data_IF_441748812711
#
_entry.id   IF_441748812711
#
_cell.length_a   1.000
_cell.length_b   1.000
_cell.length_c   1.000
_cell.angle_alpha   90.00
_cell.angle_beta   90.00
_cell.angle_gamma   90.00
#
_symmetry.space_group_name_H-M   'P 1'
#
loop_
_entity.id
_entity.type
_entity.pdbx_description
1 polymer ?
#
# COMPACT_ATOMS: atom_id res chain seq x y z
N UNK A 1 -36.49 10.90 4.32
CA UNK A 1 -35.57 11.38 5.72
C UNK A 1 -35.23 9.67 6.04
N UNK A 2 -35.85 9.35 6.58
CA UNK A 2 -35.66 7.56 6.82
C UNK A 2 -34.70 7.12 5.63
N UNK A 3 -34.76 7.29 5.01
CA UNK A 3 -34.21 6.43 3.60
C UNK A 3 -32.56 6.88 3.80
N UNK A 4 -32.31 8.09 4.21
CA UNK A 4 -30.88 8.52 3.88
C UNK A 4 -30.57 8.23 5.19
N UNK A 5 -30.78 7.28 6.33
CA UNK A 5 -30.46 6.80 7.62
C UNK A 5 -30.52 4.96 7.11
N UNK A 6 -31.59 4.54 6.53
CA UNK A 6 -31.77 3.03 6.62
C UNK A 6 -30.50 2.63 5.31
N UNK A 7 -30.30 3.46 4.28
CA UNK A 7 -29.07 3.23 3.17
C UNK A 7 -27.60 2.97 3.52
N UNK A 8 -26.93 3.73 4.60
CA UNK A 8 -26.03 3.11 4.93
C UNK A 8 -25.93 2.10 6.04
N UNK A 9 -27.14 1.73 6.68
CA UNK A 9 -27.45 0.70 7.47
C UNK A 9 -27.67 -0.70 6.21
N UNK A 10 -28.37 -0.57 5.70
CA UNK A 10 -28.08 -1.58 4.88
C UNK A 10 -26.99 -2.10 4.05
N UNK A 11 -26.52 -1.37 3.54
CA UNK A 11 -25.03 -1.58 3.25
C UNK A 11 -24.05 -2.11 4.45
N UNK A 12 -23.82 -1.61 5.43
CA UNK A 12 -23.26 -1.80 6.46
C UNK A 12 -23.75 -3.37 6.90
N UNK A 13 -25.00 -3.92 7.36
CA UNK A 13 -25.51 -4.89 7.24
C UNK A 13 -24.95 -6.11 5.55
N UNK A 14 -25.36 -5.83 4.68
CA UNK A 14 -25.19 -6.79 3.76
C UNK A 14 -23.27 -7.02 3.21
N UNK A 15 -22.51 -5.27 3.58
CA UNK A 15 -20.93 -5.52 3.92
C UNK A 15 -20.34 -6.50 4.86
N UNK A 16 -21.21 -6.56 5.85
CA UNK A 16 -20.83 -8.08 6.72
C UNK A 16 -21.43 -9.41 6.14
N UNK A 17 -22.07 -9.15 5.36
CA UNK A 17 -22.42 -10.99 5.20
C UNK A 17 -21.58 -10.74 3.82
N UNK A 18 -21.26 -10.29 3.17
CA UNK A 18 -20.27 -10.13 2.05
C UNK A 18 -19.33 -10.36 2.35
N UNK A 19 -18.25 -9.95 3.59
CA UNK A 19 -16.91 -10.34 4.32
C UNK A 19 -16.56 -11.89 5.06
N UNK A 20 -17.96 -12.44 5.65
CA UNK A 20 -18.09 -13.62 5.77
C UNK A 20 -18.44 -14.70 4.62
N UNK A 21 -19.46 -14.10 3.71
CA UNK A 21 -19.25 -14.99 2.17
C UNK A 21 -18.40 -15.29 1.63
N UNK A 22 -17.11 -14.14 1.26
CA UNK A 22 -15.78 -14.11 1.03
C UNK A 22 -14.67 -15.27 1.80
N UNK A 23 -14.58 -15.24 2.99
CA UNK A 23 -14.10 -15.93 3.99
C UNK A 23 -14.51 -17.25 4.02
N UNK A 24 -15.92 -17.77 3.39
CA UNK A 24 -16.16 -19.21 3.99
C UNK A 24 -15.85 -19.51 2.23
N UNK A 25 -16.39 -18.66 1.14
CA UNK A 25 -15.95 -19.95 -0.37
C UNK A 25 -15.01 -18.93 -0.74
N UNK A 26 -13.58 -19.10 -0.79
CA UNK A 26 -12.65 -18.87 -1.57
C UNK A 26 -12.96 -19.48 -3.15
N UNK A 27 -13.58 -20.50 -3.50
CA UNK A 27 -14.33 -20.59 -4.85
C UNK A 27 -15.22 -19.86 -5.70
N UNK A 28 -15.72 -18.79 -4.82
CA UNK A 28 -16.52 -17.62 -5.45
C UNK A 28 -15.65 -16.47 -6.02
N UNK A 29 -14.51 -16.72 -6.35
CA UNK A 29 -13.36 -15.44 -6.07
C UNK A 29 -13.28 -15.66 -7.94
N UNK A 30 -13.03 -14.14 -8.09
CA UNK A 30 -13.24 -14.10 -9.98
C UNK A 30 -12.20 -15.29 -10.20
N UNK A 31 -11.73 -15.84 -11.18
CA UNK A 31 -10.55 -16.13 -12.33
C UNK A 31 -9.57 -15.38 -12.44
N UNK A 32 -8.50 -14.74 -12.20
CA UNK A 32 -7.70 -13.70 -12.76
C UNK A 32 -7.65 -14.19 -14.18
N UNK A 33 -7.39 -15.58 -14.68
CA UNK A 33 -7.22 -16.15 -15.73
C UNK A 33 -8.30 -16.25 -16.66
N UNK A 34 -9.34 -15.48 -17.06
CA UNK A 34 -10.96 -15.34 -17.73
C UNK A 34 -10.70 -13.99 -17.92
N UNK A 35 -11.02 -13.37 -18.95
CA UNK A 35 -11.46 -11.65 -19.43
C UNK A 35 -12.64 -11.36 -18.32
N UNK A 36 -13.14 -11.99 -18.11
CA UNK A 36 -14.49 -11.63 -17.61
C UNK A 36 -14.48 -11.63 -16.55
N UNK A 37 -13.23 -12.87 -15.54
CA UNK A 37 -13.05 -12.42 -14.01
C UNK A 37 -12.42 -11.34 -13.81
N UNK A 38 -10.93 -10.91 -14.96
CA UNK A 38 -10.36 -9.19 -14.84
C UNK A 38 -11.05 -8.09 -14.50
N UNK A 39 -12.64 -8.25 -15.52
CA UNK A 39 -13.45 -7.16 -15.14
C UNK A 39 -13.95 -6.88 -13.97
N UNK A 40 -14.25 -8.05 -13.70
CA UNK A 40 -14.63 -8.60 -12.36
C UNK A 40 -13.96 -7.66 -11.08
N UNK A 41 -12.88 -7.92 -10.73
CA UNK A 41 -11.99 -7.82 -10.29
C UNK A 41 -11.63 -6.36 -10.48
N UNK A 42 -11.54 -5.39 -11.40
CA UNK A 42 -11.27 -4.39 -11.73
C UNK A 42 -12.64 -3.15 -10.99
N UNK A 43 -13.88 -3.62 -11.84
CA UNK A 43 -15.14 -3.25 -11.47
C UNK A 43 -15.30 -3.37 -9.60
N UNK A 44 -14.88 -4.39 -9.18
CA UNK A 44 -15.22 -4.54 -7.31
C UNK A 44 -14.17 -3.32 -7.18
N UNK A 45 -12.82 -3.51 -7.23
CA UNK A 45 -12.45 -2.33 -6.55
C UNK A 45 -13.04 -1.20 -6.58
N UNK A 46 -13.57 -0.65 -7.53
CA UNK A 46 -14.41 1.09 -7.56
C UNK A 46 -15.90 0.50 -6.88
N UNK A 47 -16.51 -0.53 -6.61
CA UNK A 47 -17.60 -1.12 -5.94
C UNK A 47 -17.93 -0.55 -4.35
N UNK A 48 -19.24 -0.60 -4.66
CA UNK A 48 -19.52 0.14 -3.19
C UNK A 48 -19.49 -1.08 -2.30
N UNK A 49 -19.95 -1.98 -2.91
CA UNK A 49 -19.96 -2.89 -1.53
C UNK A 49 -18.61 -3.18 -1.07
N UNK A 50 -17.81 -2.97 -1.77
CA UNK A 50 -16.39 -3.29 -1.45
C UNK A 50 -15.81 -1.67 -0.41
N UNK A 51 -16.28 -1.13 -0.11
CA UNK A 51 -15.98 0.00 0.39
C UNK A 51 -16.74 0.19 1.87
N UNK A 52 -17.90 -0.70 1.69
CA UNK A 52 -18.45 -1.12 3.22
C UNK A 52 -17.93 -2.27 3.83
N UNK A 53 -17.45 -2.79 2.31
CA UNK A 53 -16.68 -4.09 3.28
C UNK A 53 -15.17 -3.99 4.11
N UNK A 54 -14.64 -2.94 3.81
CA UNK A 54 -13.13 -2.06 3.94
C UNK A 54 -14.07 -1.37 5.57
N UNK A 55 -15.05 -0.62 5.71
CA UNK A 55 -16.01 0.21 7.12
C UNK A 55 -16.07 -0.98 8.13
N UNK A 56 -16.64 -2.17 7.34
CA UNK A 56 -16.97 -3.51 8.27
C UNK A 56 -16.20 -3.89 9.09
N UNK A 57 -14.49 -4.24 8.34
CA UNK A 57 -13.60 -4.42 8.78
C UNK A 57 -12.85 -3.42 9.56
N UNK A 58 -13.18 -2.26 9.73
CA UNK A 58 -12.75 -1.91 10.41
C UNK A 58 -13.18 -1.57 11.64
N UNK A 59 -14.71 -1.54 11.42
CA UNK A 59 -15.44 -1.52 12.84
C UNK A 59 -15.67 -2.91 13.93
N UNK A 60 -15.37 -4.28 12.53
CA UNK A 60 -14.84 -5.26 13.83
C UNK A 60 -14.05 -4.86 14.79
N UNK A 61 -12.52 -4.23 14.11
CA UNK A 61 -11.23 -4.30 14.56
C UNK A 61 -11.33 -3.21 16.04
N UNK A 62 -12.21 -2.06 15.53
CA UNK A 62 -12.67 -1.42 16.64
C UNK A 62 -13.51 -1.65 17.72
N UNK A 63 -13.96 -2.63 17.36
CA UNK A 63 -15.61 -3.37 18.56
C UNK A 63 -14.32 -4.25 19.19
N UNK A 64 -13.85 -4.62 18.72
CA UNK A 64 -12.57 -6.31 19.29
C UNK A 64 -12.45 -5.38 20.37
N UNK A 65 -11.88 -4.19 19.27
CA UNK A 65 -10.28 -3.65 20.24
C UNK A 65 -10.52 -2.71 21.52
N UNK A 66 -12.20 -2.87 21.47
CA UNK A 66 -12.52 -1.63 22.69
C UNK A 66 -12.96 -2.74 23.63
N UNK A 67 -13.61 -3.84 23.52
CA UNK A 67 -13.62 -5.07 24.32
C UNK A 67 -12.59 -5.30 24.73
N UNK A 68 -11.17 -5.55 23.83
CA UNK A 68 -10.29 -5.73 24.53
C UNK A 68 -8.87 -5.22 23.76
N UNK A 69 -8.26 -4.36 24.87
CA UNK A 69 -7.47 -3.42 24.56
C UNK A 69 -6.27 -4.10 24.00
N UNK A 70 -5.99 -5.21 24.59
CA UNK A 70 -4.66 -6.29 24.03
C UNK A 70 -4.90 -6.29 22.64
N UNK A 71 -5.78 -6.66 21.84
CA UNK A 71 -5.99 -6.74 21.12
C UNK A 71 -5.47 -5.56 19.76
N UNK A 72 -5.93 -4.58 20.42
CA UNK A 72 -5.64 -3.13 19.38
C UNK A 72 -3.88 -3.23 19.62
N UNK A 73 -3.37 -3.81 20.48
CA UNK A 73 -1.77 -3.53 20.97
C UNK A 73 -1.23 -4.86 20.00
N UNK A 74 -1.58 -5.87 19.73
CA UNK A 74 -1.17 -6.72 19.16
C UNK A 74 -1.29 -6.30 16.81
N UNK A 75 -2.74 -5.86 16.70
CA UNK A 75 -2.84 -5.13 15.66
C UNK A 75 -1.97 -3.93 15.06
N UNK A 76 -1.64 -2.98 15.76
CA UNK A 76 -0.53 -2.12 16.33
C UNK A 76 1.13 -2.19 16.35
N UNK A 77 1.42 -3.72 16.77
CA UNK A 77 2.44 -4.20 16.59
C UNK A 77 2.72 -5.07 15.20
N UNK A 78 1.36 -5.53 14.70
CA UNK A 78 1.59 -6.00 13.28
C UNK A 78 1.98 -4.87 12.10
N UNK A 79 0.69 -3.70 12.54
CA UNK A 79 1.51 -2.82 11.34
C UNK A 79 3.26 -2.19 11.51
N UNK A 80 3.02 -1.77 12.49
CA UNK A 80 4.85 -1.63 13.18
C UNK A 80 5.63 -2.63 12.39
N UNK A 81 5.60 -4.13 12.56
CA UNK A 81 6.30 -4.87 12.07
C UNK A 81 6.21 -5.16 10.13
N UNK A 82 5.26 -4.85 9.64
CA UNK A 82 5.02 -5.07 8.33
C UNK A 82 5.84 -3.72 7.48
N UNK A 83 5.58 -2.82 8.42
CA UNK A 83 6.06 -1.07 7.92
C UNK A 83 7.73 -1.72 8.14
N UNK A 84 8.53 -1.73 9.37
CA UNK A 84 9.55 -2.49 9.57
C UNK A 84 9.80 -3.58 8.18
N UNK A 85 9.43 -4.36 8.25
CA UNK A 85 9.97 -5.38 6.95
C UNK A 85 10.10 -4.69 5.84
N UNK A 86 8.97 -3.96 5.55
CA UNK A 86 8.86 -3.11 4.17
C UNK A 86 9.79 -2.23 3.74
N UNK A 87 9.61 -1.80 4.99
CA UNK A 87 11.03 -0.43 4.53
C UNK A 87 12.28 -0.98 4.79
N UNK A 88 12.75 -1.79 5.55
CA UNK A 88 14.04 -2.97 5.36
C UNK A 88 14.13 -3.55 3.64
N UNK A 89 13.19 -4.04 3.07
CA UNK A 89 13.32 -4.80 1.99
C UNK A 89 13.32 -3.16 1.07
N UNK A 90 12.59 -2.27 1.57
CA UNK A 90 12.75 -1.15 0.22
C UNK A 90 14.27 -0.65 0.41
N UNK A 91 15.15 -0.53 1.75
CA UNK A 91 16.16 0.34 1.20
C UNK A 91 17.17 -0.78 0.44
N UNK A 92 17.10 -1.92 0.57
CA UNK A 92 17.59 -3.19 -0.56
C UNK A 92 17.58 -2.46 -1.96
N UNK A 93 15.65 -2.62 -2.56
CA UNK A 93 15.04 -1.79 -3.62
C UNK A 93 16.36 -0.55 -4.19
N UNK A 94 15.87 0.53 -2.80
CA UNK A 94 17.10 1.73 -3.63
C UNK A 94 18.45 1.51 -4.00
N UNK A 95 18.81 0.69 -3.27
CA UNK A 95 20.47 0.33 -3.63
C UNK A 95 20.07 -0.42 -5.15
N UNK A 96 19.73 -1.64 -5.55
CA UNK A 96 19.00 -1.85 -6.68
C UNK A 96 18.86 -0.84 -7.53
N UNK A 97 17.94 0.01 -7.26
CA UNK A 97 17.63 1.01 -8.50
C UNK A 97 18.96 1.80 -9.01
N UNK A 98 19.46 2.35 -7.76
CA UNK A 98 20.46 3.15 -8.07
C UNK A 98 21.66 2.38 -9.12
N UNK A 99 21.83 1.09 -8.59
CA UNK A 99 23.07 0.48 -9.80
C UNK A 99 22.66 0.48 -11.71
N UNK A 100 20.75 0.01 -11.34
CA UNK A 100 20.54 0.36 -12.46
C UNK A 100 20.10 1.25 -13.60
N UNK A 101 20.15 2.05 -12.78
CA UNK A 101 20.21 3.66 -13.02
C UNK A 101 21.89 4.31 -13.95
N UNK A 102 22.52 3.48 -12.75
CA UNK A 102 24.36 3.73 -13.40
C UNK A 102 24.43 2.98 -14.88
N UNK A 103 23.97 1.90 -14.49
CA UNK A 103 23.98 1.04 -15.87
C UNK A 103 23.50 1.70 -17.25
N UNK A 104 22.35 2.17 -17.08
CA UNK A 104 21.60 2.66 -17.91
C UNK A 104 22.50 4.16 -18.51
N UNK A 105 22.55 5.32 -17.58
CA UNK A 105 23.02 6.02 -18.11
C UNK A 105 24.83 5.95 -18.51
N UNK A 106 25.62 4.64 -18.29
CA UNK A 106 26.44 4.28 -19.09
C UNK A 106 26.29 3.62 -20.54
N UNK A 107 25.44 2.78 -20.55
CA UNK A 107 24.92 2.20 -21.68
C UNK A 107 24.19 2.71 -22.75
N UNK A 108 23.47 4.11 -22.33
CA UNK A 108 23.37 4.98 -23.19
C UNK A 108 24.11 6.36 -23.61
N UNK A 109 25.32 6.64 -22.70
CA UNK A 109 26.03 8.23 -22.85
C UNK A 109 27.28 7.37 -23.34
N UNK A 110 27.86 6.25 -22.89
CA UNK A 110 29.41 5.82 -23.14
C UNK A 110 29.17 4.73 -24.10
N UNK A 111 28.48 3.87 -23.99
CA UNK A 111 28.50 2.56 -25.11
C UNK A 111 27.44 2.92 -26.46
N UNK A 112 26.50 3.69 -26.59
CA UNK A 112 25.49 4.47 -27.38
C UNK A 112 24.30 3.07 -27.32
N UNK A 113 24.51 1.72 -26.95
CA UNK A 113 23.37 0.99 -26.70
C UNK A 113 22.19 1.01 -26.65
N UNK A 114 21.13 0.29 -27.38
CA UNK A 114 19.56 0.49 -27.74
C UNK A 114 18.71 -0.43 -26.54
N UNK A 115 19.49 -1.41 -26.43
CA UNK A 115 18.58 -2.57 -25.95
C UNK A 115 19.13 -3.07 -24.08
N UNK A 116 18.67 -3.29 -23.79
CA UNK A 116 19.55 -3.98 -22.46
C UNK A 116 19.07 -5.23 -22.94
N UNK A 117 20.10 -6.86 -22.99
CA UNK A 117 20.00 -7.94 -22.92
C UNK A 117 20.75 -8.81 -21.65
N UNK A 118 19.73 -8.87 -20.90
CA UNK A 118 19.84 -9.63 -19.12
C UNK A 118 19.28 -11.35 -19.84
N UNK A 119 20.65 -11.98 -19.72
CA UNK A 119 20.68 -13.21 -19.55
C UNK A 119 20.80 -14.43 -18.24
N UNK A 120 19.94 -13.84 -17.74
CA UNK A 120 19.95 -14.84 -16.53
C UNK A 120 20.00 -16.69 -16.38
N UNK A 121 20.45 -17.34 -16.19
CA UNK A 121 20.69 -18.81 -16.17
C UNK A 121 19.79 -19.25 -17.69
N UNK A 122 20.30 -18.64 -18.78
CA UNK A 122 19.98 -18.67 -19.92
C UNK A 122 18.71 -18.28 -20.91
N UNK A 123 18.00 -18.17 -20.31
CA UNK A 123 16.46 -17.19 -20.76
C UNK A 123 17.00 -15.57 -20.96
N UNK A 124 16.87 -15.44 -22.37
CA UNK A 124 17.26 -13.89 -22.98
C UNK A 124 16.14 -13.29 -22.75
N UNK A 125 16.55 -11.89 -21.54
CA UNK A 125 15.11 -11.48 -21.76
C UNK A 125 15.86 -10.17 -22.17
N UNK A 126 15.10 -9.60 -23.31
CA UNK A 126 16.18 -8.09 -24.06
C UNK A 126 14.87 -7.34 -24.49
N UNK A 127 15.20 -5.85 -23.64
CA UNK A 127 14.42 -4.95 -23.50
C UNK A 127 15.04 -3.54 -23.81
N UNK A 128 14.18 -2.69 -24.72
CA UNK A 128 14.41 -1.47 -25.30
C UNK A 128 15.05 -0.62 -23.58
N UNK A 129 15.74 0.27 -23.92
CA UNK A 129 16.02 1.36 -22.49
C UNK A 129 14.94 1.76 -22.09
N UNK A 130 14.16 2.34 -22.87
CA UNK A 130 13.02 2.92 -22.68
C UNK A 130 12.29 2.63 -21.54
N UNK A 131 12.00 0.78 -21.53
CA UNK A 131 11.45 0.21 -20.67
C UNK A 131 11.84 0.32 -19.38
N UNK A 132 13.51 0.38 -19.10
CA UNK A 132 14.09 0.35 -17.98
C UNK A 132 13.63 1.69 -17.47
N UNK A 133 13.72 2.97 -17.94
CA UNK A 133 13.61 3.78 -17.80
C UNK A 133 12.10 4.44 -17.14
N UNK A 134 11.11 3.54 -17.46
CA UNK A 134 9.80 3.95 -17.55
C UNK A 134 9.80 3.24 -15.64
N UNK A 135 10.22 1.63 -16.09
CA UNK A 135 10.51 1.17 -14.82
C UNK A 135 10.87 1.71 -13.67
N UNK A 136 12.09 2.68 -13.63
CA UNK A 136 12.86 3.60 -13.16
C UNK A 136 11.83 4.85 -12.34
N UNK A 137 10.53 4.86 -13.29
CA UNK A 137 9.45 5.82 -12.44
C UNK A 137 8.99 5.36 -11.73
N UNK A 138 8.65 4.63 -11.91
CA UNK A 138 7.67 3.58 -11.20
C UNK A 138 8.17 3.45 -9.74
N UNK A 139 9.73 3.09 -9.67
CA UNK A 139 10.47 2.40 -8.58
C UNK A 139 10.70 3.56 -7.63
N UNK A 140 10.90 5.09 -8.02
CA UNK A 140 11.10 5.66 -7.90
C UNK A 140 9.95 6.54 -7.00
N UNK A 141 8.67 6.38 -7.76
CA UNK A 141 7.58 6.48 -6.83
C UNK A 141 7.32 5.97 -5.92
N UNK A 142 7.44 4.40 -5.70
CA UNK A 142 7.42 3.50 -4.56
C UNK A 142 8.18 3.93 -3.65
N UNK A 143 9.55 4.16 -4.05
CA UNK A 143 10.37 4.17 -2.97
C UNK A 143 10.29 5.60 -2.09
N UNK A 144 9.31 6.36 -2.58
CA UNK A 144 9.02 7.73 -2.06
C UNK A 144 7.73 7.27 -0.97
N UNK A 145 6.88 6.60 -1.35
CA UNK A 145 5.82 6.25 -0.94
C UNK A 145 6.65 5.42 0.44
N UNK A 146 6.87 4.81 0.20
CA UNK A 146 6.77 3.20 0.84
C UNK A 146 8.01 3.80 2.17
N UNK A 147 9.46 4.55 1.85
CA UNK A 147 9.95 5.31 2.56
C UNK A 147 9.10 6.41 3.79
N UNK A 148 8.69 7.23 2.95
CA UNK A 148 7.27 8.29 3.74
C UNK A 148 6.34 7.27 4.72
N UNK A 149 6.25 6.26 4.26
CA UNK A 149 5.33 5.21 5.27
C UNK A 149 5.95 4.76 6.56
N UNK A 150 7.78 4.46 5.95
CA UNK A 150 8.87 3.83 7.00
C UNK A 150 8.71 5.11 8.17
N UNK A 151 9.15 6.39 7.29
CA UNK A 151 9.86 7.05 8.60
C UNK A 151 8.35 7.41 9.85
N UNK A 152 7.79 7.82 8.77
CA UNK A 152 6.03 7.90 9.87
C UNK A 152 5.98 6.69 11.21
N UNK A 153 6.02 5.33 10.53
CA UNK A 153 5.88 4.83 11.81
C UNK A 153 7.26 4.70 12.79
N UNK A 154 8.46 4.53 12.34
CA UNK A 154 9.58 5.09 12.73
C UNK A 154 9.71 6.07 13.78
N UNK A 155 8.60 7.34 13.90
CA UNK A 155 8.15 8.67 14.34
C UNK A 155 9.55 9.65 13.89
N UNK A 156 10.54 9.29 13.16
CA UNK A 156 11.98 9.79 12.10
C UNK A 156 10.93 11.25 11.43
N UNK A 157 9.41 11.55 11.71
CA UNK A 157 9.13 13.00 11.10
C UNK A 157 9.95 13.63 11.88
N UNK A 158 11.16 14.62 11.88
CA UNK A 158 11.42 15.76 11.85
C UNK A 158 10.16 16.63 12.03
N UNK A 159 9.44 16.71 13.33
CA UNK A 159 8.61 17.77 13.31
C UNK A 159 9.24 18.99 13.61
N UNK A 160 9.40 20.09 12.21
CA UNK A 160 9.71 20.97 12.25
C UNK A 160 8.85 21.91 13.16
N UNK A 161 8.84 21.89 14.04
CA UNK A 161 7.64 22.28 15.04
C UNK A 161 7.99 24.10 15.10
N UNK A 162 8.09 24.45 14.20
CA UNK A 162 8.19 26.31 14.32
C UNK A 162 7.07 26.73 15.40
N UNK A 163 5.67 26.22 15.50
CA UNK A 163 4.62 26.87 15.70
C UNK A 163 4.29 25.86 17.11
N UNK A 164 4.68 24.36 17.41
CA UNK A 164 4.70 24.56 18.76
C UNK A 164 6.09 24.60 19.94
N UNK A 165 7.26 25.13 19.23
CA UNK A 165 8.22 26.20 20.06
C UNK A 165 7.87 27.21 20.12
N UNK A 166 6.74 27.69 20.13
CA UNK A 166 5.87 29.04 20.55
C UNK A 166 5.45 28.89 21.49
N UNK A 167 4.47 27.87 21.06
CA UNK A 167 2.71 27.85 22.42
C UNK A 167 3.50 27.51 23.28
N UNK A 168 2.24 27.36 24.78
CA UNK A 168 2.51 27.30 25.66
C UNK A 168 2.19 25.85 25.98
N UNK A 169 2.99 25.33 27.15
CA UNK A 169 2.42 23.78 27.34
C UNK A 169 0.92 23.25 27.30
N UNK A 170 0.13 23.94 27.39
CA UNK A 170 -1.33 23.75 27.48
C UNK A 170 -1.62 23.70 26.45
N UNK A 171 -0.99 24.26 25.20
CA UNK A 171 -1.57 24.32 24.35
C UNK A 171 -1.26 23.19 23.48
N UNK A 172 -0.03 22.41 24.01
CA UNK A 172 0.54 21.52 23.10
C UNK A 172 -0.39 20.26 23.00
N UNK A 173 -1.04 20.17 24.49
CA UNK A 173 -1.61 19.04 25.10
C UNK A 173 -3.02 19.14 24.59
N UNK A 174 -3.56 19.66 23.77
CA UNK A 174 -4.55 20.16 22.83
C UNK A 174 -4.18 20.18 21.00
N UNK A 175 -3.21 19.83 21.18
CA UNK A 175 -2.46 19.63 19.36
C UNK A 175 -2.10 18.27 19.30
N UNK A 176 -1.68 17.76 20.74
CA UNK A 176 -0.71 15.96 20.50
C UNK A 176 -2.29 15.60 20.86
#
# INVERSE_FOLDING_TARGET
MPDVILWPLRHLLDGLANLFYLLIEPGAWPDPSDGAGLVRIVYFGASLEFLFVIIDLALIILVIGLLRPGFLWLVVRGIEGLSNAVGRIAAWAVLVMVIQQIMIIALQRIFLVSEITVGPFGVVFTRDLSWFSEELKLYNAAIVTLCAAYTFVQGGHVRVDLVYASVSFRTKRLLD
#
